data_IF_467262194684
#
_entry.id   IF_467262194684
#
_cell.length_a   1.000
_cell.length_b   1.000
_cell.length_c   1.000
_cell.angle_alpha   90.00
_cell.angle_beta   90.00
_cell.angle_gamma   90.00
#
_symmetry.space_group_name_H-M   'P 1'
#
loop_
_entity.id
_entity.type
_entity.pdbx_description
1 polymer ?
#
# COMPACT_ATOMS: atom_id res chain seq x y z
N UNK A 1 -52.64 0.88 -39.68
CA UNK A 1 -51.70 -0.65 -39.96
C UNK A 1 -50.95 -1.01 -38.17
N UNK A 2 -51.05 -1.81 -37.80
CA UNK A 2 -49.93 -2.18 -36.65
C UNK A 2 -48.61 -2.46 -37.03
N UNK A 3 -47.78 -1.97 -36.12
CA UNK A 3 -46.60 -2.40 -36.68
C UNK A 3 -46.30 -3.81 -36.37
N UNK A 4 -45.46 -4.84 -37.35
CA UNK A 4 -45.37 -6.13 -36.96
C UNK A 4 -44.71 -6.54 -36.25
N UNK A 5 -44.81 -7.31 -35.05
CA UNK A 5 -43.92 -7.47 -33.89
C UNK A 5 -42.86 -8.47 -34.65
N UNK A 6 -41.62 -8.10 -34.96
CA UNK A 6 -40.72 -9.22 -35.45
C UNK A 6 -40.49 -10.07 -34.50
N UNK A 7 -41.01 -11.48 -34.83
CA UNK A 7 -40.55 -12.36 -33.97
C UNK A 7 -38.79 -13.20 -33.88
N UNK A 8 -38.63 -13.36 -32.74
CA UNK A 8 -36.97 -13.23 -32.33
C UNK A 8 -36.98 -14.83 -33.13
N UNK A 9 -36.02 -15.36 -34.12
CA UNK A 9 -36.09 -16.77 -34.58
C UNK A 9 -35.20 -17.67 -33.72
N UNK A 10 -35.76 -19.18 -33.19
CA UNK A 10 -35.41 -19.84 -32.79
C UNK A 10 -33.17 -20.01 -32.53
N UNK A 11 -32.82 -19.79 -32.99
CA UNK A 11 -31.42 -19.43 -33.35
C UNK A 11 -30.88 -18.21 -32.51
N UNK A 12 -31.38 -16.94 -32.96
CA UNK A 12 -31.28 -15.20 -32.15
C UNK A 12 -31.77 -15.87 -30.46
N UNK A 13 -32.32 -16.57 -30.17
CA UNK A 13 -32.86 -16.66 -28.67
C UNK A 13 -31.73 -17.73 -27.98
N UNK A 14 -31.70 -19.25 -28.68
CA UNK A 14 -30.18 -19.83 -28.39
C UNK A 14 -29.13 -18.65 -28.35
N UNK A 15 -28.44 -18.05 -29.17
CA UNK A 15 -27.03 -17.45 -28.81
C UNK A 15 -27.77 -16.27 -28.08
N UNK A 16 -29.03 -15.85 -27.60
CA UNK A 16 -28.94 -14.48 -26.62
C UNK A 16 -28.84 -15.13 -25.10
N UNK A 17 -29.02 -16.94 -25.01
CA UNK A 17 -29.16 -17.55 -23.65
C UNK A 17 -27.74 -18.10 -23.80
N UNK A 18 -27.45 -18.46 -24.72
CA UNK A 18 -25.67 -18.55 -24.27
C UNK A 18 -24.84 -17.51 -24.15
N UNK A 19 -24.99 -16.56 -24.91
CA UNK A 19 -24.34 -15.22 -23.87
C UNK A 19 -24.54 -14.79 -23.40
N UNK A 20 -25.52 -14.78 -22.02
CA UNK A 20 -26.30 -14.46 -21.42
C UNK A 20 -25.78 -15.52 -20.32
N UNK A 21 -25.66 -16.88 -20.74
CA UNK A 21 -25.10 -17.85 -19.39
C UNK A 21 -23.43 -17.52 -19.70
N UNK A 22 -22.68 -17.35 -20.52
CA UNK A 22 -20.95 -17.36 -20.82
C UNK A 22 -21.18 -15.38 -19.57
N UNK A 23 -21.70 -14.58 -20.04
CA UNK A 23 -21.70 -13.41 -19.35
C UNK A 23 -22.04 -14.00 -18.01
N UNK A 24 -22.52 -14.30 -17.17
CA UNK A 24 -23.05 -14.29 -15.88
C UNK A 24 -21.92 -15.37 -15.32
N UNK A 25 -21.95 -16.41 -16.26
CA UNK A 25 -20.60 -17.85 -15.58
C UNK A 25 -19.12 -16.50 -15.28
N UNK A 26 -18.88 -16.07 -16.28
CA UNK A 26 -17.81 -15.31 -16.31
C UNK A 26 -17.61 -14.26 -15.44
N UNK A 27 -18.62 -13.66 -15.00
CA UNK A 27 -18.94 -12.32 -13.96
C UNK A 27 -18.86 -13.10 -12.74
N UNK A 28 -19.51 -14.19 -12.38
CA UNK A 28 -19.20 -15.35 -11.58
C UNK A 28 -18.02 -15.75 -10.73
N UNK A 29 -17.21 -15.96 -12.01
CA UNK A 29 -15.75 -16.39 -12.21
C UNK A 29 -15.01 -14.92 -11.92
N UNK A 30 -15.17 -13.87 -12.54
CA UNK A 30 -14.53 -12.78 -12.45
C UNK A 30 -14.42 -12.67 -10.41
N UNK A 31 -15.73 -12.03 -9.60
CA UNK A 31 -16.10 -12.10 -8.70
C UNK A 31 -16.18 -13.02 -7.54
N UNK A 32 -15.22 -14.03 -7.69
CA UNK A 32 -15.00 -15.09 -6.66
C UNK A 32 -13.49 -15.88 -6.71
N UNK A 33 -12.88 -15.35 -8.03
CA UNK A 33 -11.36 -15.62 -8.19
C UNK A 33 -10.69 -14.71 -7.77
N UNK A 34 -11.13 -14.02 -7.54
CA UNK A 34 -10.33 -12.77 -7.23
C UNK A 34 -8.89 -13.57 -6.89
N UNK A 35 -7.63 -12.37 -7.35
CA UNK A 35 -6.37 -12.72 -7.41
C UNK A 35 -5.61 -13.48 -6.34
N UNK A 36 -4.84 -14.37 -6.72
CA UNK A 36 -3.87 -15.11 -5.64
C UNK A 36 -3.06 -14.08 -5.49
N UNK A 37 -2.92 -13.62 -4.53
CA UNK A 37 -1.61 -12.77 -3.46
C UNK A 37 -0.51 -13.60 -3.42
N UNK A 38 0.38 -13.56 -4.32
CA UNK A 38 1.62 -14.18 -4.19
C UNK A 38 1.78 -14.70 -2.59
N UNK A 39 2.09 -15.76 -2.85
CA UNK A 39 2.39 -16.32 -1.02
C UNK A 39 4.07 -15.42 -0.86
N UNK A 40 3.96 -14.52 0.37
CA UNK A 40 5.30 -13.80 0.46
C UNK A 40 6.57 -15.28 0.30
N UNK A 41 6.92 -14.72 -1.00
CA UNK A 41 8.26 -15.28 -1.52
C UNK A 41 9.48 -14.97 -0.68
N UNK A 42 9.91 -13.88 0.19
CA UNK A 42 10.95 -13.49 0.62
C UNK A 42 10.77 -14.91 2.32
N UNK A 43 11.97 -15.73 2.23
CA UNK A 43 12.15 -15.87 3.48
C UNK A 43 12.66 -14.89 4.30
N UNK A 44 11.65 -14.64 5.63
CA UNK A 44 11.96 -13.73 6.54
C UNK A 44 13.58 -13.71 7.61
N UNK A 45 14.23 -14.44 6.76
CA UNK A 45 15.68 -14.26 7.71
C UNK A 45 15.67 -12.83 7.58
N UNK A 46 15.88 -12.18 8.76
CA UNK A 46 16.47 -11.12 9.50
C UNK A 46 17.89 -11.78 9.52
N UNK A 47 18.60 -11.53 8.62
CA UNK A 47 20.30 -11.57 8.62
C UNK A 47 20.76 -11.27 10.15
N UNK A 48 20.98 -12.51 11.11
CA UNK A 48 21.76 -11.74 12.30
C UNK A 48 22.44 -10.55 12.18
N UNK A 49 22.32 -9.63 13.09
CA UNK A 49 22.72 -8.08 12.69
C UNK A 49 24.27 -8.54 12.71
N UNK A 50 24.92 -8.08 11.40
CA UNK A 50 26.79 -8.45 10.93
C UNK A 50 27.74 -7.72 12.01
N UNK A 51 26.94 -6.79 13.14
CA UNK A 51 27.89 -6.01 13.31
C UNK A 51 26.43 -5.11 14.98
N UNK A 52 27.31 -5.92 16.34
CA UNK A 52 26.89 -4.74 17.74
C UNK A 52 27.61 -3.67 17.56
N UNK A 53 26.44 -3.04 18.30
CA UNK A 53 26.80 -1.70 18.46
C UNK A 53 27.75 -1.21 19.55
N UNK A 54 28.37 -0.43 19.44
CA UNK A 54 29.60 0.03 20.47
C UNK A 54 28.87 0.47 21.80
N UNK A 55 29.40 0.03 22.99
CA UNK A 55 28.71 0.37 24.13
C UNK A 55 28.47 1.91 24.15
N UNK A 56 27.28 2.48 24.93
CA UNK A 56 26.91 3.94 25.17
C UNK A 56 28.39 5.06 25.85
N UNK A 57 28.54 3.93 26.00
CA UNK A 57 30.03 5.12 26.92
C UNK A 57 30.85 5.32 25.95
N UNK A 58 31.45 4.48 24.95
CA UNK A 58 32.34 4.77 24.08
C UNK A 58 31.50 5.87 22.98
N UNK A 59 31.00 5.68 22.93
CA UNK A 59 30.00 6.71 22.07
C UNK A 59 30.20 7.85 22.55
N UNK A 60 29.60 8.42 23.52
CA UNK A 60 29.66 9.07 24.47
C UNK A 60 31.17 9.87 24.20
N UNK A 61 31.83 9.18 24.68
CA UNK A 61 33.71 9.24 24.86
C UNK A 61 34.08 9.83 23.34
N UNK A 62 33.80 9.01 22.05
CA UNK A 62 34.09 9.69 20.72
C UNK A 62 33.15 11.10 20.51
N UNK A 63 31.92 11.50 20.87
CA UNK A 63 31.57 12.92 21.17
C UNK A 63 31.70 13.90 21.87
N UNK A 64 32.68 13.39 22.73
CA UNK A 64 33.47 14.29 23.50
C UNK A 64 34.66 15.08 22.83
N UNK A 65 34.75 13.21 22.42
CA UNK A 65 36.61 13.55 21.62
C UNK A 65 36.86 14.95 20.43
N UNK A 66 35.38 14.35 19.76
CA UNK A 66 34.99 15.17 18.23
C UNK A 66 34.94 17.33 18.73
N UNK A 67 34.91 17.27 19.84
CA UNK A 67 35.19 19.14 20.49
C UNK A 67 36.44 19.32 20.16
N UNK A 68 37.65 18.57 20.48
CA UNK A 68 38.60 18.56 20.60
C UNK A 68 39.69 18.34 19.73
N UNK A 69 39.39 17.64 18.44
CA UNK A 69 40.49 17.53 17.45
C UNK A 69 39.74 17.56 16.51
N UNK A 70 40.21 18.13 15.36
CA UNK A 70 39.47 17.88 13.86
C UNK A 70 39.59 16.43 13.43
N UNK A 71 40.80 16.10 13.66
CA UNK A 71 40.26 14.78 12.88
C UNK A 71 39.35 13.58 13.53
N UNK A 72 38.92 13.99 14.44
CA UNK A 72 37.53 13.15 14.96
C UNK A 72 36.14 13.97 14.82
N UNK A 73 36.12 15.46 14.39
CA UNK A 73 35.10 15.94 13.81
C UNK A 73 34.31 15.31 13.20
N UNK A 74 32.60 15.43 13.86
CA UNK A 74 31.66 14.83 12.70
C UNK A 74 31.24 16.01 11.86
N UNK A 75 31.05 15.54 10.74
CA UNK A 75 30.68 16.35 9.46
C UNK A 75 29.44 17.01 9.60
N UNK A 76 28.39 15.80 10.23
CA UNK A 76 27.26 16.33 10.48
C UNK A 76 26.26 15.40 11.69
N UNK A 77 26.24 16.39 12.43
CA UNK A 77 25.23 16.05 13.99
C UNK A 77 23.67 16.01 13.69
N UNK A 78 22.82 14.56 13.86
CA UNK A 78 21.53 15.08 13.45
C UNK A 78 20.92 15.05 14.99
N UNK A 79 19.62 15.34 15.19
CA UNK A 79 19.13 15.84 16.43
C UNK A 79 17.77 14.97 16.69
N UNK A 80 17.47 13.39 17.24
CA UNK A 80 15.96 13.32 16.81
C UNK A 80 16.38 12.00 16.14
N UNK A 81 16.18 10.89 16.91
CA UNK A 81 16.27 8.96 16.70
C UNK A 81 14.95 8.69 15.82
N UNK A 82 14.39 9.79 15.90
CA UNK A 82 13.06 9.40 14.55
C UNK A 82 13.18 8.65 13.27
N UNK A 83 12.13 8.26 12.69
CA UNK A 83 11.94 7.44 11.16
C UNK A 83 13.21 8.51 10.13
N UNK A 84 12.51 10.20 10.05
CA UNK A 84 13.01 10.97 9.68
C UNK A 84 14.89 10.95 10.03
N UNK A 85 15.32 11.45 11.32
CA UNK A 85 16.66 11.40 11.90
C UNK A 85 17.14 10.46 11.36
N UNK A 86 16.80 9.26 11.78
CA UNK A 86 17.39 7.62 11.27
C UNK A 86 17.80 7.68 9.77
N UNK A 87 16.63 7.95 9.21
CA UNK A 87 17.04 7.94 7.76
C UNK A 87 18.04 9.19 6.99
N UNK A 88 18.14 9.94 7.62
CA UNK A 88 18.96 11.22 7.30
C UNK A 88 20.31 10.72 7.69
N UNK A 89 20.74 10.25 8.86
CA UNK A 89 21.99 9.51 9.57
C UNK A 89 22.49 8.66 8.41
N UNK A 90 21.43 7.25 7.83
CA UNK A 90 21.66 6.60 6.99
C UNK A 90 22.06 6.99 5.88
N UNK A 91 21.32 7.97 5.13
CA UNK A 91 21.83 8.84 3.71
C UNK A 91 23.43 9.34 4.05
N UNK A 92 23.62 10.27 4.79
CA UNK A 92 25.02 10.93 5.18
C UNK A 92 26.07 9.75 5.42
N UNK A 93 25.69 8.96 6.12
CA UNK A 93 26.74 8.16 6.12
C UNK A 93 27.04 7.53 5.19
N UNK A 94 26.03 6.85 3.96
CA UNK A 94 26.38 6.47 3.22
C UNK A 94 27.03 7.41 1.85
N UNK A 95 27.36 8.32 2.18
CA UNK A 95 28.01 9.09 1.10
C UNK A 95 29.31 9.16 2.18
N UNK A 96 30.01 8.52 3.34
CA UNK A 96 30.92 8.87 3.26
C UNK A 96 31.34 9.96 4.69
N UNK A 97 30.12 10.24 5.19
CA UNK A 97 30.44 11.85 5.93
C UNK A 97 30.06 11.22 7.38
N UNK A 98 31.04 11.79 8.31
CA UNK A 98 31.05 11.25 9.90
C UNK A 98 30.00 11.94 10.50
N UNK A 99 28.94 10.90 10.81
CA UNK A 99 27.33 11.02 11.28
C UNK A 99 27.78 10.87 12.53
N UNK A 100 26.99 11.95 13.59
CA UNK A 100 26.52 11.95 14.92
C UNK A 100 24.59 12.04 14.75
N UNK A 101 24.37 10.83 15.66
CA UNK A 101 22.60 10.89 15.46
C UNK A 101 22.61 10.64 17.17
N UNK A 102 21.99 11.90 17.61
CA UNK A 102 21.69 11.79 19.24
C UNK A 102 19.89 12.04 19.66
N UNK A 103 20.09 10.88 20.43
CA UNK A 103 18.22 10.74 20.60
C UNK A 103 18.28 11.30 22.14
N UNK A 104 17.42 11.57 22.67
CA UNK A 104 17.06 11.68 24.77
C UNK A 104 16.42 10.45 24.77
N UNK A 105 15.52 10.26 24.30
CA UNK A 105 14.73 8.75 24.83
C UNK A 105 15.56 7.74 23.96
N UNK A 106 14.68 6.79 23.85
CA UNK A 106 14.81 5.50 22.27
C UNK A 106 14.65 5.73 21.26
N UNK A 107 15.44 4.86 20.31
CA UNK A 107 14.75 4.91 19.20
C UNK A 107 13.66 4.89 18.72
N UNK A 108 13.11 5.72 17.64
CA UNK A 108 11.75 6.02 17.49
C UNK A 108 10.60 6.14 18.54
N UNK A 109 11.08 6.08 19.09
CA UNK A 109 10.19 6.33 20.61
C UNK A 109 8.62 7.42 20.48
N UNK A 110 9.31 8.72 19.93
CA UNK A 110 8.09 9.45 19.35
C UNK A 110 7.21 9.31 18.12
N UNK A 111 6.61 9.82 17.23
CA UNK A 111 5.72 9.94 16.47
C UNK A 111 5.84 8.34 15.43
N UNK A 112 7.10 8.10 15.24
CA UNK A 112 7.85 6.95 14.60
C UNK A 112 7.59 5.86 15.39
N UNK A 113 6.98 5.69 16.10
CA UNK A 113 6.14 4.59 17.12
C UNK A 113 4.57 3.86 16.85
N UNK A 114 4.17 5.42 16.67
CA UNK A 114 2.67 5.81 17.13
C UNK A 114 1.91 6.13 15.73
N UNK A 115 2.37 5.53 14.53
CA UNK A 115 1.71 5.09 13.56
C UNK A 115 0.81 4.39 12.83
N UNK A 116 -0.49 3.82 12.23
CA UNK A 116 -1.16 2.74 11.83
C UNK A 116 -0.46 1.66 11.50
N UNK A 117 1.19 2.24 11.06
CA UNK A 117 1.80 0.83 10.30
C UNK A 117 1.86 0.30 9.02
N UNK A 118 0.92 1.24 7.93
CA UNK A 118 0.35 1.32 7.25
C UNK A 118 1.57 2.51 5.94
N UNK A 119 2.47 2.34 5.14
CA UNK A 119 2.66 2.84 3.97
C UNK A 119 1.26 2.85 2.96
N UNK A 120 0.68 3.50 3.29
CA UNK A 120 0.04 4.00 1.92
C UNK A 120 -0.38 5.05 0.81
N UNK A 121 -0.22 5.18 0.04
CA UNK A 121 -0.43 6.17 -1.15
C UNK A 121 -1.05 7.06 -0.94
N UNK A 122 -2.18 7.02 0.04
CA UNK A 122 -3.49 7.98 -0.12
C UNK A 122 -3.95 8.16 -0.66
N UNK A 123 -5.04 7.92 -0.89
CA UNK A 123 -6.20 7.32 -1.71
C UNK A 123 -7.40 9.15 -1.77
N UNK A 124 -7.09 9.04 -0.20
CA UNK A 124 -7.99 10.74 -0.20
C UNK A 124 -7.16 11.57 -0.64
N UNK A 125 -5.66 12.17 -0.81
CA UNK A 125 -5.10 12.76 -1.81
C UNK A 125 -5.31 12.76 -3.04
N UNK A 126 -5.87 11.34 -3.61
CA UNK A 126 -6.09 11.40 -4.88
C UNK A 126 -7.37 12.24 -4.98
N UNK A 127 -8.21 11.57 -4.66
CA UNK A 127 -10.00 11.85 -4.68
C UNK A 127 -9.61 13.60 -5.04
N UNK A 128 -8.45 14.65 -4.45
CA UNK A 128 -8.44 16.08 -3.92
C UNK A 128 -7.81 16.05 -5.35
N UNK A 129 -6.80 15.46 -6.00
CA UNK A 129 -5.79 15.39 -7.51
C UNK A 129 -6.70 15.76 -8.24
N UNK A 130 -7.55 14.90 -7.79
CA UNK A 130 -8.81 14.53 -9.40
C UNK A 130 -9.91 15.65 -9.97
N UNK A 131 -10.32 15.73 -8.29
CA UNK A 131 -12.04 16.60 -8.05
C UNK A 131 -11.41 18.26 -8.44
N UNK A 132 -10.50 18.21 -7.34
CA UNK A 132 -9.70 19.82 -7.32
C UNK A 132 -8.78 20.16 -8.28
N UNK A 133 -8.39 19.25 -9.47
CA UNK A 133 -7.26 19.47 -9.98
C UNK A 133 -6.25 20.12 -9.81
N UNK A 134 -5.82 19.69 -8.43
CA UNK A 134 -4.59 19.66 -7.61
C UNK A 134 -3.20 18.84 -8.38
N UNK A 135 -2.57 19.56 -8.64
CA UNK A 135 -1.29 19.21 -9.27
C UNK A 135 -0.22 18.79 -8.08
N UNK A 136 -0.06 19.19 -6.97
CA UNK A 136 1.17 18.98 -6.03
C UNK A 136 0.35 17.87 -5.17
N UNK A 137 -1.04 17.48 -5.08
CA UNK A 137 -1.21 16.20 -4.54
C UNK A 137 -1.29 15.30 -5.48
N UNK A 138 -1.30 15.20 -6.92
CA UNK A 138 -0.91 14.58 -8.05
C UNK A 138 0.56 14.08 -7.64
N UNK A 139 1.48 15.50 -7.50
CA UNK A 139 2.94 14.49 -7.51
C UNK A 139 3.13 13.41 -5.61
N UNK A 140 2.39 13.99 -5.06
CA UNK A 140 2.32 13.55 -3.95
C UNK A 140 2.24 11.94 -3.50
N UNK A 141 1.17 11.35 -4.57
CA UNK A 141 0.37 10.84 -4.72
C UNK A 141 1.16 9.65 -5.33
N UNK A 142 1.86 9.99 -6.41
CA UNK A 142 2.76 9.43 -6.78
C UNK A 142 4.52 9.03 -7.06
N UNK A 143 4.77 9.67 -5.55
CA UNK A 143 5.84 10.11 -4.68
C UNK A 143 5.34 8.62 -3.62
N UNK A 144 4.38 9.18 -3.11
CA UNK A 144 4.17 7.50 -2.50
C UNK A 144 3.87 6.14 -2.72
N UNK A 145 3.59 6.46 -4.01
CA UNK A 145 3.16 5.27 -4.69
C UNK A 145 4.57 4.44 -5.01
N UNK A 146 5.80 5.71 -5.14
CA UNK A 146 7.53 5.01 -5.91
C UNK A 146 7.94 4.38 -4.88
N UNK A 147 7.54 5.33 -3.57
CA UNK A 147 8.77 5.44 -2.38
C UNK A 147 7.73 3.80 -1.62
N UNK A 148 6.63 3.36 -1.59
CA UNK A 148 6.09 2.22 -1.17
C UNK A 148 6.76 1.06 -1.79
N UNK A 149 7.11 1.22 -3.21
CA UNK A 149 7.72 -0.08 -4.09
C UNK A 149 9.41 -0.25 -3.58
N UNK A 150 10.22 1.06 -3.55
CA UNK A 150 11.37 1.15 -3.21
C UNK A 150 11.56 0.57 -0.90
N UNK A 151 10.21 0.92 -0.64
CA UNK A 151 9.99 0.37 0.75
C UNK A 151 10.34 -1.43 1.18
N UNK A 152 9.28 -1.85 -0.05
CA UNK A 152 9.09 -3.49 -0.16
C UNK A 152 10.60 -4.16 -0.49
N UNK A 153 11.56 -3.45 -1.17
CA UNK A 153 12.59 -3.79 -1.73
C UNK A 153 14.02 -3.67 -0.70
N UNK A 154 13.90 -2.22 -0.22
CA UNK A 154 14.56 -2.44 1.04
C UNK A 154 14.81 -2.97 2.07
N UNK A 155 13.43 -3.17 2.47
CA UNK A 155 13.04 -3.79 3.77
C UNK A 155 11.98 -5.06 3.56
N UNK A 156 12.08 -5.77 2.83
CA UNK A 156 11.11 -6.83 2.76
C UNK A 156 10.99 -7.83 3.24
N UNK A 157 11.20 -8.09 5.11
CA UNK A 157 11.44 -8.21 5.87
C UNK A 157 10.81 -7.91 6.96
N UNK A 158 10.45 -6.58 7.06
CA UNK A 158 9.70 -6.04 7.81
C UNK A 158 8.38 -5.09 6.99
N UNK A 159 8.36 -5.37 5.57
CA UNK A 159 6.75 -4.55 5.14
C UNK A 159 6.74 -6.18 3.83
N UNK A 160 5.64 -6.04 3.86
CA UNK A 160 4.81 -7.25 2.44
C UNK A 160 3.29 -6.22 2.19
N UNK A 161 2.79 -6.90 1.21
CA UNK A 161 1.74 -7.00 0.63
C UNK A 161 0.82 -7.44 1.62
N UNK A 162 -0.09 -6.53 1.95
CA UNK A 162 -1.65 -6.14 2.63
C UNK A 162 -3.09 -6.06 1.95
N UNK A 163 -3.62 -7.07 1.52
CA UNK A 163 -5.02 -6.79 0.94
C UNK A 163 -5.76 -5.77 2.16
N UNK A 164 -6.48 -4.99 1.25
CA UNK A 164 -7.11 -3.94 2.12
C UNK A 164 -8.92 -4.36 1.23
N UNK A 165 -9.71 -4.61 2.26
CA UNK A 165 -11.25 -4.95 2.06
C UNK A 165 -11.91 -3.54 2.60
N UNK A 166 -12.90 -3.17 1.09
CA UNK A 166 -14.03 -2.52 1.47
C UNK A 166 -15.25 -3.26 1.95
N UNK A 167 -16.44 -3.22 2.88
CA UNK A 167 -17.28 -3.65 2.38
C UNK A 167 -18.48 -2.18 1.89
N UNK A 168 -19.21 -2.50 1.13
CA UNK A 168 -20.64 -2.29 0.39
C UNK A 168 -21.96 -2.60 0.93
N UNK A 169 -22.48 -1.82 1.30
CA UNK A 169 -23.67 -1.87 1.90
C UNK A 169 -25.13 -1.29 0.67
N UNK A 170 -24.37 -0.73 -0.36
CA UNK A 170 -25.81 -0.09 -1.56
C UNK A 170 -25.24 -0.30 -2.61
N UNK A 171 -25.88 -0.79 -3.27
CA UNK A 171 -25.60 -1.03 -5.00
C UNK A 171 -24.93 0.04 -5.92
N UNK A 172 -25.54 1.29 -5.49
CA UNK A 172 -24.90 2.75 -6.43
C UNK A 172 -23.28 2.91 -6.02
N UNK A 173 -22.69 2.42 -4.59
CA UNK A 173 -22.00 3.22 -3.94
C UNK A 173 -20.51 1.68 -4.57
N UNK A 174 -21.43 0.31 -5.61
CA UNK A 174 -20.34 -0.70 -6.27
C UNK A 174 -19.64 0.34 -7.10
N UNK A 175 -20.44 1.26 -8.39
CA UNK A 175 -19.51 1.53 -9.36
C UNK A 175 -18.61 2.79 -9.13
N UNK A 176 -19.11 3.48 -8.02
CA UNK A 176 -18.49 4.67 -7.24
C UNK A 176 -16.84 3.76 -6.64
N UNK A 177 -16.96 3.36 -5.98
CA UNK A 177 -15.57 2.58 -4.93
C UNK A 177 -14.78 1.48 -6.22
N UNK A 178 -14.97 1.63 -7.22
CA UNK A 178 -14.53 0.64 -8.30
C UNK A 178 -14.12 1.39 -9.00
N UNK A 179 -14.60 2.47 -9.57
CA UNK A 179 -13.87 3.51 -10.72
C UNK A 179 -12.89 3.97 -10.09
N UNK A 180 -13.01 4.44 -8.87
CA UNK A 180 -12.40 5.13 -8.00
C UNK A 180 -10.97 4.11 -7.71
N UNK A 181 -11.05 3.11 -7.04
CA UNK A 181 -10.11 2.05 -7.36
C UNK A 181 -9.42 1.69 -8.72
N UNK A 182 -9.80 2.03 -9.54
CA UNK A 182 -9.81 1.88 -10.82
C UNK A 182 -8.30 2.95 -11.25
N UNK A 183 -9.18 4.04 -11.18
CA UNK A 183 -8.16 5.25 -11.63
C UNK A 183 -6.83 5.46 -10.04
N UNK A 184 -7.36 4.88 -9.41
CA UNK A 184 -5.58 4.52 -8.61
C UNK A 184 -5.01 3.98 -9.10
N UNK A 185 -5.50 2.49 -9.65
CA UNK A 185 -4.30 1.30 -10.28
C UNK A 185 -3.87 2.32 -11.58
N UNK A 186 -5.02 2.82 -12.32
CA UNK A 186 -4.01 3.44 -13.29
C UNK A 186 -2.99 4.72 -13.53
N UNK A 187 -3.29 5.19 -12.05
CA UNK A 187 -2.63 6.32 -11.85
C UNK A 187 -1.00 5.65 -11.28
N UNK A 188 -0.91 4.70 -10.36
CA UNK A 188 0.25 3.79 -10.29
C UNK A 188 0.87 3.02 -11.15
N UNK A 189 -0.07 2.91 -12.12
CA UNK A 189 0.52 2.59 -13.73
C UNK A 189 1.51 1.48 -12.71
N UNK A 190 3.21 1.10 -13.03
CA UNK A 190 3.91 0.79 -13.26
C UNK A 190 4.49 0.35 -11.52
N UNK A 191 3.84 1.81 -10.67
CA UNK A 191 4.29 1.44 -9.42
C UNK A 191 3.03 0.36 -8.16
N UNK A 192 2.20 0.29 -10.14
CA UNK A 192 0.92 -0.74 -8.91
C UNK A 192 1.42 -2.30 -8.76
N UNK A 193 1.02 -2.91 -7.73
CA UNK A 193 1.38 -4.33 -7.30
C UNK A 193 0.39 -5.16 -7.63
N UNK A 194 -0.80 -4.98 -7.40
CA UNK A 194 -1.95 -5.68 -7.55
C UNK A 194 -3.18 -5.01 -8.08
N UNK A 195 -4.12 -4.91 -9.25
CA UNK A 195 -5.05 -4.29 -9.68
C UNK A 195 -6.63 -4.69 -8.21
N UNK A 196 -6.67 -3.48 -8.05
CA UNK A 196 -8.25 -3.57 -7.34
C UNK A 196 -9.20 -4.27 -8.20
N UNK A 197 -9.60 -5.43 -7.25
CA UNK A 197 -10.90 -5.99 -7.61
C UNK A 197 -12.39 -6.05 -6.47
N UNK A 198 -13.61 -6.85 -7.33
CA UNK A 198 -14.60 -6.33 -7.17
C UNK A 198 -14.89 -8.36 -5.95
N UNK A 199 -15.42 -8.17 -5.19
CA UNK A 199 -15.88 -9.28 -4.71
C UNK A 199 -17.21 -9.73 -4.05
N UNK A 200 -18.28 -11.30 -4.35
CA UNK A 200 -19.34 -11.20 -4.30
C UNK A 200 -19.48 -11.10 -2.94
N UNK A 201 -20.44 -10.86 -2.48
CA UNK A 201 -20.90 -10.92 -0.60
C UNK A 201 -20.79 -12.15 -0.28
N UNK A 202 -20.81 -13.57 -1.27
CA UNK A 202 -19.97 -14.86 -0.56
C UNK A 202 -18.82 -14.45 0.02
N UNK A 203 -18.06 -13.82 -0.92
CA UNK A 203 -16.69 -14.01 -0.81
C UNK A 203 -16.04 -13.72 0.18
N UNK A 204 -16.54 -11.85 0.58
CA UNK A 204 -16.40 -11.21 1.77
C UNK A 204 -16.99 -12.00 2.50
N UNK A 205 -17.63 -12.70 2.43
CA UNK A 205 -17.62 -13.18 4.36
C UNK A 205 -17.36 -14.23 4.58
N UNK A 206 -17.21 -15.09 3.76
CA UNK A 206 -15.83 -15.88 3.78
C UNK A 206 -14.46 -15.75 4.31
N UNK A 207 -13.94 -14.66 3.90
CA UNK A 207 -12.96 -13.94 4.32
C UNK A 207 -12.92 -13.31 5.25
N UNK A 208 -14.10 -12.62 5.99
CA UNK A 208 -14.44 -11.81 6.94
C UNK A 208 -15.48 -12.55 7.55
N UNK A 209 -15.95 -13.40 8.03
CA UNK A 209 -17.03 -14.13 9.02
C UNK A 209 -17.95 -13.25 9.93
N UNK A 210 -17.24 -12.18 10.57
CA UNK A 210 -17.22 -10.92 11.41
C UNK A 210 -17.68 -9.82 10.92
N UNK A 211 -17.86 -10.33 9.18
CA UNK A 211 -18.86 -8.72 9.07
C UNK A 211 -20.50 -8.46 9.00
N UNK A 212 -21.51 -7.68 8.87
CA UNK A 212 -22.67 -7.14 8.82
C UNK A 212 -22.74 -8.04 7.53
N UNK A 213 -23.93 -8.91 7.62
CA UNK A 213 -24.39 -9.87 6.28
C UNK A 213 -25.14 -9.01 6.21
N UNK A 214 -25.97 -8.67 6.78
CA UNK A 214 -27.34 -7.77 6.42
C UNK A 214 -27.25 -6.08 5.76
N UNK A 215 -27.66 -6.09 4.82
CA UNK A 215 -28.01 -5.60 3.43
C UNK A 215 -26.33 -5.13 2.49
N UNK A 216 -25.28 -6.24 3.22
CA UNK A 216 -24.22 -6.52 2.36
C UNK A 216 -24.56 -6.72 1.17
N UNK A 217 -24.19 -5.77 -0.20
CA UNK A 217 -23.62 -6.12 -1.39
C UNK A 217 -22.82 -7.17 -2.04
N UNK A 218 -21.68 -6.58 -1.79
CA UNK A 218 -20.46 -6.94 -2.07
C UNK A 218 -19.25 -6.36 -1.16
N UNK A 219 -17.92 -6.41 -1.40
CA UNK A 219 -16.66 -5.47 -1.31
C UNK A 219 -15.70 -5.12 -2.53
N UNK A 220 -15.08 -4.01 -2.23
CA UNK A 220 -13.90 -3.98 -3.35
C UNK A 220 -12.60 -3.87 -2.37
N UNK A 221 -11.48 -5.35 -2.66
CA UNK A 221 -10.19 -4.95 -2.61
C UNK A 221 -9.15 -4.15 -3.39
N UNK A 222 -8.33 -3.86 -2.97
CA UNK A 222 -7.42 -2.89 -2.69
C UNK A 222 -5.97 -3.49 -2.15
N UNK A 223 -4.99 -3.11 -2.83
CA UNK A 223 -3.41 -3.56 -2.04
C UNK A 223 -2.71 -2.23 -0.96
N UNK A 224 -2.48 -2.49 -0.36
CA UNK A 224 -1.84 -1.34 0.50
C UNK A 224 -0.12 -2.54 1.18
N UNK A 225 0.18 -1.52 1.90
CA UNK A 225 1.81 -2.18 2.18
C UNK A 225 1.95 -1.76 4.08
N UNK A 226 1.98 -2.81 4.49
CA UNK A 226 2.22 -2.55 6.20
C UNK A 226 3.76 -1.94 6.10
N UNK A 227 4.16 -1.56 7.58
CA UNK A 227 5.33 -1.38 8.27
C UNK A 227 5.84 -0.98 9.23
#
# INVERSE_FOLDING_TARGET
MPPALRTFTRRTLTILTLSTATAAGAGYFYLNSGPAYPPTTHESRRPPPPWSPPPRAAMIDALKRSANSEDTQFDILVVGGGATGAGVAVDAASRGLRVALVEREDFASGTSSKSTKLVHGGVRYLQKAVFELDYEQYKLVREALRERRVFLQTAPYLSHMLPIMLPIYKYWQVPYYWSGCKLYDLLAGKENMESSYLMSKGKALEQFPMLKSDGLVGAVASTTTPV
#
